data_IF_052154430872
#
_entry.id   IF_052154430872
#
_cell.length_a   1.000
_cell.length_b   1.000
_cell.length_c   1.000
_cell.angle_alpha   90.00
_cell.angle_beta   90.00
_cell.angle_gamma   90.00
#
_symmetry.space_group_name_H-M   'P 1'
#
loop_
_entity.id
_entity.type
_entity.pdbx_description
1 polymer ?
#
# COMPACT_ATOMS: atom_id res chain seq x y z
N UNK A 1 31.03 51.10 -6.32
CA UNK A 1 30.79 50.12 -5.11
C UNK A 1 29.79 49.73 -5.42
N UNK A 2 29.57 48.73 -6.07
CA UNK A 2 27.89 48.08 -5.91
C UNK A 2 27.76 47.70 -4.92
N UNK A 3 26.66 47.67 -4.41
CA UNK A 3 25.98 47.26 -2.94
C UNK A 3 25.50 45.88 -3.70
N UNK A 4 26.46 44.65 -3.69
CA UNK A 4 25.25 43.15 -3.81
C UNK A 4 24.53 43.22 -2.95
N UNK A 5 23.05 43.45 -3.16
CA UNK A 5 21.69 42.79 -2.96
C UNK A 5 21.67 41.60 -2.67
N UNK A 6 21.54 41.91 -1.35
CA UNK A 6 21.28 40.72 -0.46
C UNK A 6 20.59 39.63 -1.07
N UNK A 7 20.54 38.27 -1.69
CA UNK A 7 19.57 37.38 -2.52
C UNK A 7 18.58 37.16 -1.56
N UNK A 8 17.92 37.84 -1.79
CA UNK A 8 16.00 36.83 -0.72
C UNK A 8 15.89 35.63 -1.42
N UNK A 9 15.95 34.91 -0.77
CA UNK A 9 15.50 33.27 -0.62
C UNK A 9 14.20 33.81 -0.51
N UNK A 10 13.78 33.03 -1.71
CA UNK A 10 12.30 32.75 -2.21
C UNK A 10 11.84 31.87 -1.36
N UNK A 11 11.36 32.07 -0.06
CA UNK A 11 10.91 30.71 0.70
C UNK A 11 9.85 29.96 -0.18
N UNK A 12 8.75 30.30 -0.90
CA UNK A 12 8.05 29.69 -1.78
C UNK A 12 9.03 28.78 -2.70
N UNK A 13 10.02 29.05 -3.94
CA UNK A 13 10.70 29.05 -4.19
C UNK A 13 11.55 27.64 -3.74
N UNK A 14 11.99 27.78 -2.05
CA UNK A 14 12.56 26.74 -1.14
C UNK A 14 11.67 25.38 -1.29
N UNK A 15 10.62 26.19 -1.04
CA UNK A 15 9.24 24.99 -0.53
C UNK A 15 8.78 24.22 -1.65
N UNK A 16 9.16 24.76 -3.15
CA UNK A 16 8.96 23.87 -3.62
C UNK A 16 9.81 22.78 -4.48
N UNK A 17 11.20 23.39 -4.48
CA UNK A 17 12.00 22.28 -4.83
C UNK A 17 12.39 21.15 -3.58
N UNK A 18 12.05 21.70 -1.91
CA UNK A 18 12.09 20.71 -1.02
C UNK A 18 10.48 19.52 -1.77
N UNK A 19 9.98 19.78 -2.15
CA UNK A 19 8.66 19.27 -1.83
C UNK A 19 8.44 18.44 -3.40
N UNK A 20 9.03 19.02 -4.56
CA UNK A 20 9.16 17.89 -5.95
C UNK A 20 9.68 16.65 -5.67
N UNK A 21 9.39 16.12 -4.73
CA UNK A 21 9.62 14.72 -4.66
C UNK A 21 9.58 13.81 -6.26
N UNK A 22 8.63 13.77 -6.95
CA UNK A 22 8.29 13.04 -7.80
C UNK A 22 8.93 13.97 -9.21
N UNK A 23 9.90 14.99 -9.03
CA UNK A 23 10.35 15.45 -10.31
C UNK A 23 9.54 15.50 -11.28
N UNK A 24 8.38 16.49 -10.79
CA UNK A 24 7.33 16.30 -12.29
C UNK A 24 8.13 17.38 -12.92
N UNK A 25 8.73 18.30 -12.66
CA UNK A 25 9.29 19.47 -13.27
C UNK A 25 10.50 19.42 -14.44
N UNK A 26 10.23 19.13 -15.48
CA UNK A 26 11.27 18.26 -16.43
C UNK A 26 12.81 19.64 -16.92
N UNK A 27 11.72 20.87 -16.47
CA UNK A 27 13.29 21.57 -16.95
C UNK A 27 13.99 21.98 -15.89
N UNK A 28 15.19 21.93 -16.58
CA UNK A 28 16.36 21.26 -15.44
C UNK A 28 17.43 22.85 -15.39
N UNK A 29 16.85 24.04 -15.39
CA UNK A 29 17.27 25.20 -15.72
C UNK A 29 17.39 26.44 -15.17
N UNK A 30 16.10 27.02 -14.95
CA UNK A 30 15.66 28.43 -14.68
C UNK A 30 14.46 27.66 -13.71
N UNK A 31 14.04 28.52 -12.25
CA UNK A 31 12.91 28.77 -11.79
C UNK A 31 12.41 28.99 -12.65
N UNK A 32 11.03 27.81 -12.24
CA UNK A 32 9.75 27.96 -13.33
C UNK A 32 9.13 29.41 -12.77
N UNK A 33 8.69 30.47 -14.23
CA UNK A 33 7.97 31.15 -13.68
C UNK A 33 6.89 31.15 -13.06
N UNK A 34 6.59 31.98 -11.94
CA UNK A 34 5.83 31.43 -11.06
C UNK A 34 4.39 31.41 -11.44
N UNK A 35 4.13 30.22 -11.68
CA UNK A 35 2.86 29.96 -12.18
C UNK A 35 1.67 30.49 -11.71
N UNK A 36 1.16 31.37 -13.01
CA UNK A 36 0.08 32.68 -12.82
C UNK A 36 -0.90 32.13 -11.64
N UNK A 37 -1.40 33.07 -11.19
CA UNK A 37 -2.83 32.33 -10.66
C UNK A 37 -3.81 31.90 -11.01
N UNK A 38 -3.73 30.69 -10.43
CA UNK A 38 -4.88 29.58 -10.48
C UNK A 38 -6.33 29.90 -10.74
N UNK A 39 -7.00 29.84 -11.58
CA UNK A 39 -8.48 30.66 -12.17
C UNK A 39 -9.23 29.84 -10.95
N UNK A 40 -9.87 30.69 -10.03
CA UNK A 40 -11.18 30.44 -9.00
C UNK A 40 -12.27 29.44 -9.80
N UNK A 41 -12.62 28.32 -11.01
CA UNK A 41 -12.88 28.00 -11.49
C UNK A 41 -11.95 26.76 -11.59
N UNK A 42 -11.10 26.99 -11.96
CA UNK A 42 -10.16 25.35 -11.58
C UNK A 42 -9.75 24.71 -10.34
N UNK A 43 -9.92 26.16 -9.07
CA UNK A 43 -9.36 25.52 -7.85
C UNK A 43 -11.13 24.81 -7.44
N UNK A 44 -11.76 25.65 -7.45
CA UNK A 44 -13.25 25.04 -7.06
C UNK A 44 -13.64 23.31 -7.96
N UNK A 45 -13.19 23.71 -9.12
CA UNK A 45 -13.66 22.09 -9.91
C UNK A 45 -12.24 21.24 -9.35
N UNK A 46 -11.39 21.45 -9.11
CA UNK A 46 -10.15 20.81 -8.46
C UNK A 46 -10.73 20.13 -6.68
N UNK A 47 -11.06 21.15 -6.22
CA UNK A 47 -11.40 20.80 -4.81
C UNK A 47 -12.48 20.39 -4.84
N UNK A 48 -13.78 20.67 -5.52
CA UNK A 48 -15.06 19.96 -5.18
C UNK A 48 -14.81 18.20 -5.81
N UNK A 49 -13.98 17.99 -6.74
CA UNK A 49 -13.94 16.62 -6.86
C UNK A 49 -12.70 16.01 -6.10
N UNK A 50 -12.10 16.45 -5.36
CA UNK A 50 -11.77 15.70 -4.49
C UNK A 50 -12.59 15.55 -2.88
N UNK A 51 -13.22 16.22 -2.64
CA UNK A 51 -14.43 15.73 -2.02
C UNK A 51 -15.12 14.99 -2.22
N UNK A 52 -15.73 15.21 -3.52
CA UNK A 52 -16.77 13.89 -3.90
C UNK A 52 -15.89 12.44 -3.71
N UNK A 53 -14.54 12.70 -4.35
CA UNK A 53 -13.79 11.61 -3.99
C UNK A 53 -13.14 10.93 -2.83
N UNK A 54 -13.03 11.96 -1.84
CA UNK A 54 -13.05 11.72 -0.02
C UNK A 54 -14.98 10.74 0.31
N UNK A 55 -15.98 11.53 -0.38
CA UNK A 55 -17.29 11.19 -0.26
C UNK A 55 -17.15 10.03 -0.60
N UNK A 56 -16.93 9.48 -1.92
CA UNK A 56 -17.31 8.09 -1.99
C UNK A 56 -16.37 6.81 -1.51
N UNK A 57 -15.20 7.52 -1.25
CA UNK A 57 -14.15 6.73 -0.52
C UNK A 57 -14.39 5.88 0.65
N UNK A 58 -15.38 7.41 1.90
CA UNK A 58 -16.32 6.81 2.99
C UNK A 58 -17.22 5.99 2.62
N UNK A 59 -18.17 6.30 1.49
CA UNK A 59 -19.60 5.86 1.70
C UNK A 59 -19.23 4.05 1.57
N UNK A 60 -18.34 3.89 0.37
CA UNK A 60 -17.65 2.41 0.08
C UNK A 60 -17.08 2.01 0.90
N UNK A 61 -16.25 2.31 1.73
CA UNK A 61 -15.47 1.94 3.09
C UNK A 61 -16.45 1.72 3.91
N UNK A 62 -17.17 2.56 4.42
CA UNK A 62 -18.11 2.42 6.07
C UNK A 62 -19.59 1.85 5.37
N UNK A 63 -19.56 1.59 4.42
CA UNK A 63 -21.08 0.65 4.05
C UNK A 63 -21.15 -0.31 3.07
N UNK A 64 -20.23 -0.79 2.65
CA UNK A 64 -19.82 -1.60 1.63
C UNK A 64 -18.54 -2.61 2.20
N UNK A 65 -17.20 -2.60 2.63
CA UNK A 65 -16.62 -3.38 2.62
C UNK A 65 -16.24 -3.65 3.73
N UNK A 66 -15.90 -2.55 4.78
CA UNK A 66 -16.29 -2.82 6.63
C UNK A 66 -16.80 -4.06 7.13
N UNK A 67 -18.11 -3.68 6.60
CA UNK A 67 -19.42 -4.94 6.34
C UNK A 67 -19.03 -6.19 6.03
N UNK A 68 -18.67 -6.17 4.81
CA UNK A 68 -18.69 -7.30 4.15
C UNK A 68 -18.34 -8.95 4.69
N UNK A 69 -17.40 -9.02 5.28
CA UNK A 69 -16.99 -10.17 6.44
C UNK A 69 -18.24 -10.55 7.55
N UNK A 70 -18.52 -9.72 8.35
CA UNK A 70 -19.41 -9.99 9.28
C UNK A 70 -20.80 -10.19 8.49
N UNK A 71 -21.22 -9.49 7.61
CA UNK A 71 -22.56 -9.92 7.02
C UNK A 71 -22.68 -11.18 6.21
N UNK A 72 -21.76 -11.37 5.40
CA UNK A 72 -21.76 -12.78 4.99
C UNK A 72 -21.14 -13.89 5.56
N UNK A 73 -20.37 -13.89 6.75
CA UNK A 73 -19.75 -14.90 7.39
C UNK A 73 -20.42 -15.08 8.71
N UNK A 74 -20.54 -13.87 9.72
CA UNK A 74 -21.00 -14.10 10.95
C UNK A 74 -21.89 -15.15 11.36
N UNK A 75 -21.32 -15.02 12.87
CA UNK A 75 -20.85 -14.51 13.52
C UNK A 75 -19.36 -15.21 13.20
N UNK A 76 -18.35 -14.51 13.48
CA UNK A 76 -16.92 -14.38 12.89
C UNK A 76 -16.11 -14.51 14.41
N UNK A 77 -15.49 -15.25 14.34
CA UNK A 77 -14.70 -15.56 15.77
C UNK A 77 -13.64 -15.75 15.45
N UNK A 78 -12.44 -15.11 16.91
CA UNK A 78 -10.93 -14.53 16.31
C UNK A 78 -10.56 -16.17 16.46
N UNK A 79 -11.06 -17.44 16.34
CA UNK A 79 -9.30 -18.70 15.75
C UNK A 79 -9.67 -18.49 14.39
N UNK A 80 -10.56 -17.91 13.35
CA UNK A 80 -10.70 -17.60 12.00
C UNK A 80 -9.40 -17.42 11.60
N UNK A 81 -8.46 -16.25 12.44
CA UNK A 81 -7.63 -15.61 12.15
C UNK A 81 -6.48 -15.68 12.89
N UNK A 82 -6.41 -16.49 13.56
CA UNK A 82 -5.29 -17.15 14.51
C UNK A 82 -4.03 -17.23 13.68
N UNK A 83 -2.65 -17.71 14.26
CA UNK A 83 -1.99 -18.57 13.46
C UNK A 83 -2.01 -19.41 13.08
N UNK A 84 -2.73 -20.14 13.17
CA UNK A 84 -2.83 -21.59 12.83
C UNK A 84 -3.61 -21.21 11.13
N UNK A 85 -4.58 -20.41 11.20
CA UNK A 85 -5.39 -19.79 10.14
C UNK A 85 -3.80 -19.11 9.13
N UNK A 86 -3.18 -18.70 9.47
CA UNK A 86 -1.94 -18.02 8.57
C UNK A 86 -1.35 -19.44 7.69
N UNK A 87 -1.62 -20.35 8.11
CA UNK A 87 -0.43 -21.66 8.05
C UNK A 87 -1.39 -22.02 6.42
N UNK A 88 -2.34 -21.78 5.42
CA UNK A 88 -3.37 -22.14 4.82
C UNK A 88 -2.70 -23.12 3.57
N UNK A 89 -1.69 -22.95 3.31
CA UNK A 89 -1.14 -23.56 2.11
C UNK A 89 -0.11 -24.86 2.73
N UNK A 90 0.20 -24.92 3.79
CA UNK A 90 1.02 -26.28 4.67
C UNK A 90 -0.68 -27.02 4.72
N UNK A 91 -1.59 -26.74 5.01
CA UNK A 91 -2.88 -27.53 5.37
C UNK A 91 -3.97 -27.50 4.29
N UNK A 92 -3.33 -27.42 3.20
CA UNK A 92 -4.27 -28.14 1.44
C UNK A 92 -4.34 -30.00 1.93
N UNK A 93 -5.36 -30.30 1.24
CA UNK A 93 -5.85 -31.44 1.35
C UNK A 93 -4.82 -32.76 0.89
N UNK A 94 -3.86 -32.03 0.20
CA UNK A 94 -2.20 -32.63 -0.33
C UNK A 94 -1.78 -33.14 0.88
N UNK A 95 -1.36 -32.84 1.57
CA UNK A 95 -0.84 -33.23 2.88
C UNK A 95 -1.59 -33.48 3.85
N UNK A 96 -1.75 -34.60 4.12
CA UNK A 96 -2.41 -35.75 5.42
C UNK A 96 -2.41 -35.00 6.64
N UNK A 97 -3.78 -34.58 6.90
CA UNK A 97 -3.40 -33.42 8.06
C UNK A 97 -4.97 -33.67 8.71
N UNK A 98 -4.40 -33.63 9.91
CA UNK A 98 -5.86 -33.73 11.47
C UNK A 98 -6.95 -32.85 10.84
N UNK A 99 -6.51 -31.86 10.38
CA UNK A 99 -7.60 -30.58 9.75
C UNK A 99 -7.01 -29.69 8.56
N UNK A 100 -8.14 -30.00 7.94
CA UNK A 100 -7.92 -29.50 6.35
C UNK A 100 -8.44 -27.93 5.99
N UNK A 101 -7.89 -27.47 5.41
CA UNK A 101 -8.71 -25.81 5.47
C UNK A 101 -10.31 -26.57 4.81
N UNK A 102 -10.86 -25.73 5.56
CA UNK A 102 -12.36 -25.61 4.98
C UNK A 102 -12.54 -24.49 4.22
N UNK A 103 -13.89 -24.63 2.75
CA UNK A 103 -14.43 -23.77 1.77
C UNK A 103 -14.48 -22.39 3.27
N UNK A 104 -15.12 -22.28 3.67
CA UNK A 104 -15.39 -21.38 5.02
C UNK A 104 -14.15 -20.51 4.86
N UNK A 105 -13.19 -20.88 5.48
CA UNK A 105 -12.07 -20.32 5.46
C UNK A 105 -11.38 -19.31 4.47
N UNK A 106 -11.29 -20.53 3.16
CA UNK A 106 -11.02 -19.97 2.02
C UNK A 106 -11.66 -18.90 1.21
N UNK A 107 -13.64 -18.87 1.43
CA UNK A 107 -13.66 -17.74 0.98
C UNK A 107 -13.73 -16.41 1.87
N UNK A 108 -13.56 -16.31 3.30
CA UNK A 108 -13.29 -15.47 4.27
C UNK A 108 -11.91 -14.72 3.87
N UNK A 109 -11.05 -15.69 3.77
CA UNK A 109 -9.30 -15.01 3.33
C UNK A 109 -9.53 -14.32 1.76
N UNK A 110 -10.66 -15.10 1.05
CA UNK A 110 -10.61 -14.51 -0.37
C UNK A 110 -10.83 -12.90 0.14
N UNK A 111 -12.23 -12.96 0.12
CA UNK A 111 -12.98 -11.18 0.91
C UNK A 111 -11.88 -10.55 1.48
N UNK A 112 -11.36 -11.21 2.83
CA UNK A 112 -10.09 -10.42 3.14
C UNK A 112 -9.87 -9.46 2.98
N UNK A 113 -8.73 -10.62 1.49
CA UNK A 113 -7.70 -10.26 0.96
C UNK A 113 -8.30 -8.93 -0.11
N UNK A 114 -9.28 -8.58 -0.83
CA UNK A 114 -10.18 -7.93 -1.42
C UNK A 114 -10.59 -6.66 -0.58
N UNK A 115 -10.70 -6.98 0.58
CA UNK A 115 -10.87 -5.84 1.87
C UNK A 115 -9.50 -5.10 1.76
N UNK A 116 -8.56 -5.94 2.56
CA UNK A 116 -7.47 -5.31 2.66
C UNK A 116 -6.87 -4.52 1.53
N UNK A 117 -6.59 -4.92 0.38
CA UNK A 117 -6.07 -3.94 -0.35
C UNK A 117 -6.42 -2.88 -0.65
N UNK A 118 -8.46 -2.87 -0.73
CA UNK A 118 -9.19 -1.83 -0.92
C UNK A 118 -8.87 -0.82 0.42
N UNK A 119 -8.48 -1.22 1.58
CA UNK A 119 -8.47 -0.43 2.81
C UNK A 119 -7.14 0.46 2.64
N UNK A 120 -5.85 -0.80 2.28
CA UNK A 120 -4.44 0.26 2.32
C UNK A 120 -4.90 1.22 0.95
N UNK A 121 -5.27 1.01 -0.09
CA UNK A 121 -5.28 2.08 -1.52
C UNK A 121 -6.15 2.91 -0.60
N UNK A 122 -7.41 2.76 0.04
CA UNK A 122 -7.89 3.75 0.17
C UNK A 122 -7.44 5.34 1.60
N UNK A 123 -6.63 4.90 2.46
CA UNK A 123 -6.04 5.04 3.64
C UNK A 123 -5.08 6.32 2.90
N UNK A 124 -4.10 5.60 1.85
CA UNK A 124 -3.08 5.92 1.66
C UNK A 124 -3.64 7.22 0.59
N UNK A 125 -4.46 6.95 -0.36
CA UNK A 125 -4.74 8.08 -1.37
C UNK A 125 -5.90 8.95 -0.67
N UNK A 126 -6.27 9.13 0.07
CA UNK A 126 -7.39 9.62 1.26
C UNK A 126 -6.67 10.23 1.88
N UNK A 127 -5.73 10.21 2.25
CA UNK A 127 -4.41 10.88 3.16
C UNK A 127 -4.59 12.06 1.93
N UNK A 128 -3.43 11.28 0.72
CA UNK A 128 -3.37 12.55 -0.27
C UNK A 128 -4.18 13.19 -0.99
N UNK A 129 -5.10 12.98 -1.24
CA UNK A 129 -6.52 13.72 -1.39
C UNK A 129 -6.81 14.52 -0.70
N UNK A 130 -6.86 14.43 0.81
CA UNK A 130 -6.84 15.47 1.87
C UNK A 130 -6.02 16.58 1.87
N UNK A 131 -4.55 16.12 1.55
CA UNK A 131 -3.38 17.07 1.83
C UNK A 131 -3.45 17.49 0.36
N UNK A 132 -4.16 17.39 -0.28
CA UNK A 132 -3.78 18.14 -1.73
C UNK A 132 -5.59 19.36 -1.65
N UNK A 133 -5.93 19.30 -0.94
CA UNK A 133 -7.18 20.06 -0.98
C UNK A 133 -6.60 20.96 0.09
N UNK A 134 -5.70 20.51 1.17
CA UNK A 134 -5.29 21.92 2.05
C UNK A 134 -4.33 23.01 1.61
N UNK A 135 -3.59 21.76 0.68
CA UNK A 135 -1.84 22.87 -0.34
C UNK A 135 -2.38 23.53 -1.38
N UNK A 136 -3.61 23.11 -2.32
CA UNK A 136 -3.93 23.80 -3.15
C UNK A 136 -4.97 24.58 -2.99
N UNK A 137 -5.88 23.95 -2.20
CA UNK A 137 -7.43 24.73 -1.88
C UNK A 137 -7.40 26.02 -0.93
N UNK A 138 -6.93 25.61 -0.02
CA UNK A 138 -6.52 26.66 1.48
C UNK A 138 -5.71 27.72 1.39
N UNK A 139 -4.42 26.56 1.35
CA UNK A 139 -3.06 27.16 1.44
C UNK A 139 -2.52 28.07 0.17
N UNK A 140 -2.76 27.53 -0.56
CA UNK A 140 -2.76 28.14 -2.10
C UNK A 140 -1.11 28.31 -2.30
N UNK A 141 -0.62 26.84 -1.47
CA UNK A 141 0.98 26.83 -1.86
C UNK A 141 1.36 26.06 -3.52
N UNK A 142 0.34 25.35 -3.35
CA UNK A 142 0.33 24.02 -4.52
C UNK A 142 -0.75 24.27 -5.83
N UNK A 143 -0.59 24.19 -7.40
CA UNK A 143 -1.45 24.01 -8.50
C UNK A 143 -1.64 22.51 -8.59
N UNK A 144 -3.05 22.12 -8.92
CA UNK A 144 -3.48 21.30 -9.27
C UNK A 144 -2.42 20.36 -9.53
N UNK A 145 -1.98 20.67 -10.71
CA UNK A 145 -0.38 19.84 -11.50
C UNK A 145 0.16 19.61 -10.68
N UNK A 146 0.49 19.74 -9.40
CA UNK A 146 1.58 19.16 -8.42
C UNK A 146 1.33 18.36 -7.82
N UNK A 147 -0.57 17.63 -7.64
CA UNK A 147 -0.78 16.79 -7.03
C UNK A 147 -1.31 16.18 -7.85
N UNK A 148 -0.68 15.26 -8.87
CA UNK A 148 -1.12 14.18 -9.68
C UNK A 148 -1.18 12.76 -9.31
N UNK A 149 -2.64 11.69 -9.43
CA UNK A 149 -2.51 10.29 -8.24
C UNK A 149 -1.44 9.75 -7.71
N UNK A 150 -1.92 9.61 -6.82
CA UNK A 150 -1.04 8.49 -6.24
C UNK A 150 -0.54 7.32 -6.55
N UNK A 151 -1.47 6.88 -6.87
CA UNK A 151 -1.69 5.21 -7.85
C UNK A 151 -1.74 5.56 -9.22
N UNK A 152 -1.34 4.41 -9.89
CA UNK A 152 -1.52 4.49 -11.36
C UNK A 152 -3.07 3.26 -11.90
N UNK A 153 -2.80 3.17 -12.90
CA UNK A 153 -4.32 1.96 -13.41
C UNK A 153 -4.00 0.91 -12.85
N UNK A 154 -4.93 0.65 -12.13
CA UNK A 154 -5.41 -0.73 -11.52
C UNK A 154 -5.18 -1.81 -12.65
N UNK A 155 -5.70 -1.48 -13.81
CA UNK A 155 -5.42 -2.13 -15.07
C UNK A 155 -4.11 -3.13 -15.23
N UNK A 156 -3.05 -2.18 -15.06
CA UNK A 156 -2.02 -2.59 -15.14
C UNK A 156 -1.26 -3.75 -14.45
N UNK A 157 -2.63 -3.48 -13.11
CA UNK A 157 -1.84 -4.41 -12.12
C UNK A 157 -1.46 -6.02 -12.05
N UNK A 158 -1.28 -6.90 -13.48
CA UNK A 158 -1.14 -8.55 -13.68
C UNK A 158 -0.33 -8.62 -13.87
N UNK A 159 1.09 -8.33 -13.04
CA UNK A 159 2.22 -9.06 -12.14
C UNK A 159 2.46 -8.03 -11.07
N UNK A 160 3.45 -8.89 -10.19
CA UNK A 160 3.98 -8.06 -9.00
C UNK A 160 5.09 -6.78 -9.59
N UNK A 161 5.36 -7.10 -10.64
CA UNK A 161 6.28 -5.95 -10.94
C UNK A 161 5.54 -5.05 -11.44
N UNK A 162 4.45 -5.09 -12.13
CA UNK A 162 3.61 -3.85 -12.33
C UNK A 162 2.83 -3.51 -11.58
N UNK A 163 2.62 -3.95 -10.24
CA UNK A 163 1.60 -3.95 -9.39
C UNK A 163 2.51 -2.62 -8.39
N UNK A 164 3.68 -3.35 -8.17
CA UNK A 164 4.59 -2.31 -7.32
C UNK A 164 5.30 -1.17 -8.40
N UNK A 165 5.34 -1.64 -9.62
CA UNK A 165 6.00 -0.04 -10.65
C UNK A 165 5.22 0.04 -11.35
N UNK A 166 3.92 0.18 -11.24
CA UNK A 166 2.89 0.83 -12.21
C UNK A 166 1.50 1.41 -11.36
N UNK A 167 1.05 0.31 -10.60
CA UNK A 167 0.28 0.79 -10.11
C UNK A 167 0.04 1.86 -8.30
N UNK A 168 1.10 0.66 -7.89
CA UNK A 168 1.18 1.29 -6.19
C UNK A 168 1.74 2.09 -5.93
N UNK A 169 1.39 3.10 -4.81
CA UNK A 169 1.80 4.44 -4.67
C UNK A 169 3.50 4.44 -5.43
N UNK A 170 2.91 5.36 -6.19
CA UNK A 170 3.90 6.33 -7.24
C UNK A 170 5.35 6.98 -6.11
N UNK A 171 4.97 7.93 -5.69
CA UNK A 171 5.48 9.38 -4.64
C UNK A 171 6.53 8.75 -4.34
N UNK A 172 6.61 7.40 -3.32
CA UNK A 172 8.45 6.99 -2.77
C UNK A 172 9.21 6.54 -3.57
N UNK A 173 9.35 6.50 -5.00
CA UNK A 173 9.54 5.36 -6.20
C UNK A 173 10.94 6.35 -6.26
N UNK A 174 10.43 7.84 -6.74
CA UNK A 174 11.94 8.31 -7.38
C UNK A 174 12.91 8.90 -5.56
N UNK A 175 12.50 9.27 -4.39
CA UNK A 175 13.72 9.04 -3.66
C UNK A 175 14.48 7.56 -3.82
N UNK A 176 13.32 6.84 -3.44
CA UNK A 176 13.79 5.85 -3.30
C UNK A 176 14.91 4.84 -4.39
N UNK A 177 14.80 5.42 -5.73
CA UNK A 177 15.50 4.81 -6.65
C UNK A 177 16.87 5.91 -6.70
N UNK A 178 16.85 7.27 -6.10
CA UNK A 178 18.14 8.27 -6.06
C UNK A 178 18.91 7.59 -5.10
N UNK A 179 18.62 7.01 -3.98
CA UNK A 179 19.12 6.44 -2.76
C UNK A 179 19.88 5.23 -3.40
N UNK A 180 19.11 4.25 -3.87
CA UNK A 180 19.42 3.07 -4.41
C UNK A 180 20.58 3.07 -5.70
N UNK A 181 20.42 4.39 -6.22
CA UNK A 181 21.69 4.67 -7.56
C UNK A 181 23.02 5.36 -6.93
N UNK A 182 22.93 6.15 -5.80
CA UNK A 182 24.33 6.75 -4.87
C UNK A 182 24.67 5.19 -4.41
N UNK A 183 24.01 4.18 -3.71
CA UNK A 183 24.47 3.08 -3.20
C UNK A 183 24.97 2.45 -3.86
N UNK A 184 24.64 1.91 -5.65
CA UNK A 184 24.87 1.56 -6.86
C UNK A 184 26.31 2.12 -7.00
N UNK A 185 26.17 3.19 -7.49
CA UNK A 185 27.41 4.06 -7.53
C UNK A 185 28.79 3.65 -6.63
N UNK A 186 28.29 3.86 -5.73
CA UNK A 186 29.58 3.64 -4.39
C UNK A 186 30.14 2.00 -4.35
N UNK A 187 29.20 1.16 -4.52
CA UNK A 187 29.44 -0.35 -4.11
C UNK A 187 30.10 -0.41 -5.97
N UNK A 188 30.46 0.27 -6.94
CA UNK A 188 30.42 -0.07 -8.16
C UNK A 188 30.11 -1.27 -8.92
N UNK A 189 28.25 -1.44 -8.80
CA UNK A 189 27.53 -2.45 -9.26
C UNK A 189 26.90 -2.01 -10.47
N UNK A 190 27.60 -0.89 -11.24
CA UNK A 190 27.12 -0.23 -12.32
C UNK A 190 27.78 -0.90 -13.83
N UNK A 191 29.42 -1.46 -13.18
CA UNK A 191 30.60 -2.18 -13.85
C UNK A 191 29.85 -3.53 -14.24
N UNK A 192 29.33 -4.46 -13.03
CA UNK A 192 28.67 -5.61 -13.47
C UNK A 192 27.35 -6.17 -14.05
N UNK A 193 27.04 -4.77 -15.23
CA UNK A 193 26.11 -5.40 -16.05
C UNK A 193 24.56 -4.85 -15.63
N UNK A 194 23.93 -4.51 -17.04
CA UNK A 194 22.50 -3.65 -17.02
C UNK A 194 21.26 -4.60 -16.10
N UNK A 195 21.81 -5.95 -16.52
CA UNK A 195 20.67 -6.70 -15.56
C UNK A 195 20.78 -6.64 -14.47
N UNK A 196 22.30 -6.92 -14.04
CA UNK A 196 22.56 -6.82 -12.27
C UNK A 196 22.08 -5.40 -11.72
N UNK A 197 22.66 -4.62 -12.77
CA UNK A 197 22.27 -2.86 -11.66
C UNK A 197 20.72 -2.71 -11.96
N UNK A 198 19.92 -3.17 -13.11
CA UNK A 198 18.52 -3.27 -12.65
C UNK A 198 17.72 -3.94 -11.17
N UNK A 199 18.43 -5.11 -11.43
CA UNK A 199 17.92 -6.41 -10.17
C UNK A 199 18.34 -5.85 -8.51
N UNK A 200 19.92 -5.09 -8.67
CA UNK A 200 20.30 -4.89 -7.24
C UNK A 200 19.55 -3.29 -7.19
N UNK A 201 18.74 -2.69 -8.55
CA UNK A 201 17.94 -0.87 -7.63
C UNK A 201 16.76 -1.78 -7.19
N UNK A 202 16.18 -2.95 -8.01
CA UNK A 202 15.29 -3.14 -7.17
C UNK A 202 15.27 -3.38 -6.02
N UNK A 203 16.28 -4.36 -5.71
CA UNK A 203 16.32 -4.64 -4.08
C UNK A 203 16.59 -3.56 -3.20
N UNK A 204 17.51 -2.65 -3.71
CA UNK A 204 17.81 -1.54 -2.91
C UNK A 204 16.46 -1.03 -2.47
N UNK A 205 15.76 -0.46 -3.53
CA UNK A 205 13.93 0.24 -3.74
C UNK A 205 13.35 -0.36 -2.61
N UNK A 206 13.01 -1.94 -2.87
CA UNK A 206 12.27 -2.52 -1.30
C UNK A 206 12.76 -2.77 -0.75
N UNK A 207 14.28 -2.41 -0.11
CA UNK A 207 14.95 -2.93 1.56
C UNK A 207 14.59 -1.49 1.94
N UNK A 208 14.59 -0.39 1.26
CA UNK A 208 14.79 1.49 1.49
C UNK A 208 13.25 1.22 2.19
N UNK A 209 12.29 0.46 1.26
CA UNK A 209 10.77 0.76 1.53
C UNK A 209 10.26 -0.64 2.92
N UNK A 210 11.28 -1.43 3.23
CA UNK A 210 11.17 -2.33 4.75
C UNK A 210 11.13 -1.45 5.95
N UNK A 211 13.27 -0.87 5.32
CA UNK A 211 13.12 0.02 6.51
C UNK A 211 12.38 1.33 6.92
N UNK A 212 12.08 1.39 6.09
CA UNK A 212 10.84 2.84 6.37
C UNK A 212 9.28 2.42 6.63
N UNK A 213 9.40 1.46 6.76
CA UNK A 213 7.92 1.00 7.76
C UNK A 213 8.49 0.00 8.69
N UNK A 214 9.74 -0.37 9.08
CA UNK A 214 10.15 -0.71 10.37
C UNK A 214 10.11 0.23 11.21
N UNK A 215 10.64 1.38 10.43
CA UNK A 215 10.90 2.81 11.50
C UNK A 215 9.45 2.89 12.32
N UNK A 216 8.25 3.01 11.74
CA UNK A 216 7.06 3.22 12.21
C UNK A 216 6.64 1.86 13.37
N UNK A 217 6.65 0.45 12.95
CA UNK A 217 6.71 -0.36 14.17
C UNK A 217 7.75 -0.42 15.06
N UNK A 218 9.02 -0.16 15.04
CA UNK A 218 9.79 0.53 16.25
C UNK A 218 9.33 1.86 16.85
N UNK A 219 8.74 2.57 16.41
CA UNK A 219 8.09 3.56 17.27
C UNK A 219 6.76 3.69 18.13
N UNK A 220 6.15 2.29 17.71
CA UNK A 220 5.23 1.81 18.40
C UNK A 220 5.83 0.67 19.35
N UNK A 221 6.77 0.57 19.64
CA UNK A 221 7.79 -0.33 20.07
C UNK A 221 7.97 -1.99 20.20
N UNK A 222 7.51 -2.24 18.39
CA UNK A 222 7.38 -3.51 18.03
C UNK A 222 8.19 -3.73 17.40
N UNK A 223 8.98 -4.57 18.28
CA UNK A 223 10.92 -5.00 17.50
C UNK A 223 10.09 -6.24 16.69
N UNK A 224 9.73 -7.14 16.79
CA UNK A 224 9.54 -8.63 16.42
C UNK A 224 9.22 -7.73 14.72
N UNK A 225 7.61 -6.64 14.67
CA UNK A 225 7.01 -6.33 13.92
C UNK A 225 8.21 -5.65 12.47
N UNK A 226 8.85 -5.12 13.27
CA UNK A 226 10.14 -4.49 12.36
C UNK A 226 10.96 -4.99 11.59
N UNK A 227 11.06 -6.41 11.68
CA UNK A 227 11.58 -7.14 11.75
C UNK A 227 11.06 -7.86 10.06
N UNK A 228 10.03 -8.27 10.65
CA UNK A 228 8.44 -8.90 9.86
C UNK A 228 8.21 -8.14 8.42
N UNK A 229 8.57 -6.35 8.64
CA UNK A 229 8.44 -5.28 7.79
C UNK A 229 9.62 -5.37 7.20
N UNK A 230 10.86 -5.27 7.31
CA UNK A 230 11.67 -5.32 6.38
C UNK A 230 11.74 -7.12 5.50
N UNK A 231 11.37 -8.02 6.46
CA UNK A 231 11.53 -9.49 5.76
C UNK A 231 10.62 -9.46 4.71
N UNK A 232 9.29 -8.88 4.89
CA UNK A 232 8.39 -9.18 3.67
C UNK A 232 8.74 -8.13 2.47
N UNK A 233 8.93 -7.13 2.46
CA UNK A 233 9.26 -6.16 1.73
C UNK A 233 10.69 -6.66 0.39
N UNK A 234 11.83 -7.02 1.18
CA UNK A 234 13.05 -8.17 1.07
C UNK A 234 12.00 -9.46 0.00
N UNK A 235 11.17 -9.99 0.71
CA UNK A 235 10.52 -10.84 -0.18
C UNK A 235 9.25 -10.44 -1.14
N UNK A 236 8.95 -9.85 -1.12
CA UNK A 236 8.10 -8.99 -2.45
C UNK A 236 9.20 -9.09 -3.38
N UNK A 237 10.15 -8.38 -3.43
CA UNK A 237 11.47 -8.22 -4.29
C UNK A 237 11.86 -10.08 -4.73
N UNK A 238 12.42 -10.78 -4.11
CA UNK A 238 12.37 -11.98 -4.51
C UNK A 238 11.35 -12.83 -5.13
N UNK A 239 9.90 -12.23 -4.51
CA UNK A 239 8.98 -13.17 -5.49
C UNK A 239 8.99 -12.29 -7.07
N UNK A 240 8.96 -11.14 -6.97
CA UNK A 240 9.39 -10.22 -8.17
C UNK A 240 10.72 -10.98 -9.46
N UNK A 241 11.61 -11.15 -8.62
CA UNK A 241 12.72 -11.60 -9.43
C UNK A 241 12.62 -13.35 -9.92
N UNK A 242 12.02 -14.26 -8.94
CA UNK A 242 11.27 -15.26 -9.82
C UNK A 242 10.03 -15.03 -10.32
N UNK A 243 9.12 -13.93 -10.60
CA UNK A 243 8.53 -13.83 -11.71
C UNK A 243 8.84 -13.71 -12.78
N UNK A 244 9.91 -12.98 -12.90
CA UNK A 244 10.71 -12.41 -13.75
C UNK A 244 11.57 -13.64 -14.94
N UNK A 245 12.19 -14.60 -13.86
CA UNK A 245 12.88 -15.65 -14.73
C UNK A 245 11.66 -16.70 -15.20
N UNK A 246 10.65 -17.19 -14.30
CA UNK A 246 9.48 -17.34 -14.99
C UNK A 246 8.56 -17.23 -16.13
N UNK A 247 8.08 -15.87 -16.29
CA UNK A 247 7.92 -15.15 -17.19
C UNK A 247 9.07 -15.27 -18.49
N UNK A 248 10.53 -15.05 -18.00
CA UNK A 248 11.42 -15.46 -19.14
C UNK A 248 11.33 -16.17 -19.95
N UNK A 249 11.05 -17.43 -18.82
CA UNK A 249 11.05 -19.03 -19.37
C UNK A 249 9.83 -19.83 -20.21
N UNK A 250 8.92 -19.02 -19.95
CA UNK A 250 7.40 -18.75 -20.22
C UNK A 250 7.33 -18.21 -21.64
N UNK A 251 8.67 -17.51 -22.21
CA UNK A 251 8.32 -16.29 -23.23
C UNK A 251 7.98 -16.90 -24.88
N UNK A 252 8.42 -18.54 -25.07
CA UNK A 252 7.98 -18.80 -26.29
C UNK A 252 6.47 -19.28 -26.05
N UNK A 253 5.89 -19.60 -25.03
CA UNK A 253 4.58 -19.84 -24.71
C UNK A 253 3.74 -18.75 -25.48
N UNK A 254 3.92 -17.72 -24.91
CA UNK A 254 3.27 -16.18 -25.57
C UNK A 254 2.67 -15.90 -26.47
N UNK A 255 3.27 -16.86 -27.58
CA UNK A 255 2.50 -16.71 -29.30
C UNK A 255 1.19 -17.86 -29.00
N UNK A 256 1.03 -18.96 -27.94
CA UNK A 256 -0.17 -19.76 -28.08
C UNK A 256 -1.86 -19.27 -27.30
N UNK A 257 -1.19 -17.87 -26.75
CA UNK A 257 -2.50 -17.56 -26.20
C UNK A 257 -2.77 -15.79 -26.29
N UNK A 258 -4.08 -15.42 -26.54
CA UNK A 258 -3.95 -14.07 -26.48
C UNK A 258 -3.28 -12.69 -25.54
N UNK A 259 -3.34 -11.59 -25.71
CA UNK A 259 -2.43 -11.23 -24.64
C UNK A 259 -3.71 -10.91 -23.66
N UNK A 260 -5.10 -10.57 -23.65
CA UNK A 260 -6.08 -10.44 -22.55
C UNK A 260 -5.75 -11.47 -21.65
N UNK A 261 -5.35 -13.32 -21.81
CA UNK A 261 -5.36 -14.31 -21.05
C UNK A 261 -4.48 -14.37 -20.28
N UNK A 262 -3.25 -14.16 -21.03
CA UNK A 262 -2.18 -13.47 -20.12
C UNK A 262 -2.22 -12.55 -19.20
N UNK A 263 -2.72 -11.26 -19.70
CA UNK A 263 -3.90 -10.58 -18.57
C UNK A 263 -3.98 -11.19 -17.55
N UNK A 264 -5.32 -12.11 -17.60
CA UNK A 264 -6.02 -12.94 -16.70
C UNK A 264 -5.17 -13.33 -15.87
N UNK A 265 -4.55 -14.17 -16.53
CA UNK A 265 -3.70 -15.16 -15.70
C UNK A 265 -2.72 -14.48 -14.51
N UNK A 266 -1.95 -13.50 -15.22
CA UNK A 266 -1.42 -12.54 -14.10
C UNK A 266 -2.21 -11.74 -12.82
N UNK A 267 -3.51 -11.57 -13.22
CA UNK A 267 -4.57 -10.97 -12.19
C UNK A 267 -4.68 -12.19 -11.25
N UNK A 268 -4.99 -13.37 -12.23
CA UNK A 268 -5.07 -14.09 -10.93
C UNK A 268 -4.12 -14.42 -9.90
N UNK A 269 -2.67 -14.52 -10.71
CA UNK A 269 -1.64 -14.56 -10.12
C UNK A 269 -1.04 -13.40 -8.63
N UNK A 270 -1.45 -12.42 -9.19
CA UNK A 270 -1.13 -11.06 -8.13
C UNK A 270 -2.50 -11.17 -6.86
N UNK A 271 -3.58 -11.92 -7.65
CA UNK A 271 -4.50 -12.24 -6.83
C UNK A 271 -3.86 -13.33 -5.45
N UNK A 272 -3.39 -14.11 -5.94
CA UNK A 272 -2.94 -15.30 -5.20
C UNK A 272 -2.11 -14.96 -4.41
N UNK A 273 -1.20 -14.27 -5.03
CA UNK A 273 0.23 -13.62 -3.79
C UNK A 273 -0.58 -12.88 -2.71
N UNK A 274 -1.33 -11.82 -3.04
CA UNK A 274 -1.87 -10.84 -1.67
C UNK A 274 -2.89 -12.18 -0.88
N UNK A 275 -3.70 -13.37 -1.47
CA UNK A 275 -4.17 -14.09 -0.74
C UNK A 275 -3.51 -14.98 0.46
N UNK A 276 -2.02 -15.17 -0.41
CA UNK A 276 -1.39 -15.65 0.58
C UNK A 276 -0.63 -14.55 1.47
N UNK A 277 -0.56 -13.85 0.96
CA UNK A 277 0.68 -12.24 2.10
C UNK A 277 -0.38 -11.69 2.97
N UNK A 278 -1.02 -10.93 2.46
CA UNK A 278 -2.14 -10.19 3.17
C UNK A 278 -2.54 -10.90 4.24
N UNK A 279 -2.95 -11.64 4.62
CA UNK A 279 -3.41 -12.74 6.00
C UNK A 279 -2.21 -12.58 7.15
N UNK A 280 -0.59 -12.84 6.22
CA UNK A 280 0.35 -13.09 7.32
C UNK A 280 1.01 -11.99 7.95
N UNK A 281 0.44 -10.83 7.29
CA UNK A 281 0.84 -9.50 7.53
C UNK A 281 -0.22 -8.79 8.76
N UNK A 282 -1.74 -9.10 8.26
CA UNK A 282 -2.81 -8.46 8.81
C UNK A 282 -3.83 -9.38 9.98
N UNK A 283 -3.76 -10.58 9.95
CA UNK A 283 -4.51 -11.28 10.30
C UNK A 283 -4.28 -11.21 12.34
N UNK A 284 -3.08 -11.11 12.78
CA UNK A 284 -2.64 -10.42 14.00
C UNK A 284 -3.66 -9.35 14.48
N UNK A 285 -3.85 -8.79 13.59
CA UNK A 285 -4.23 -7.30 14.46
C UNK A 285 -5.73 -7.92 14.30
N UNK A 286 -6.64 -8.52 13.89
CA UNK A 286 -8.01 -8.72 13.58
C UNK A 286 -8.07 -9.51 14.51
N UNK A 287 -7.32 -10.77 14.98
CA UNK A 287 -7.35 -11.99 15.90
C UNK A 287 -7.39 -10.93 16.98
N UNK A 288 -6.45 -9.59 17.31
CA UNK A 288 -6.24 -9.16 19.11
C UNK A 288 -7.41 -8.07 19.12
N UNK A 289 -8.29 -7.77 17.66
CA UNK A 289 -9.23 -6.94 17.60
C UNK A 289 -10.72 -7.92 18.61
N UNK A 290 -10.56 -9.12 17.71
CA UNK A 290 -11.85 -9.68 18.08
C UNK A 290 -11.50 -10.41 19.43
N UNK A 291 -10.66 -10.51 20.12
CA UNK A 291 -10.70 -10.94 21.29
C UNK A 291 -10.60 -10.22 22.30
N UNK A 292 -10.02 -8.76 22.24
CA UNK A 292 -10.20 -7.59 22.81
C UNK A 292 -12.54 -7.37 22.96
N UNK A 293 -12.99 -7.48 21.91
CA UNK A 293 -14.31 -7.40 21.88
C UNK A 293 -14.85 -8.45 22.62
N UNK A 294 -14.51 -10.25 22.25
CA UNK A 294 -15.06 -10.96 23.28
C UNK A 294 -15.36 -10.67 24.47
N UNK A 295 -13.68 -10.27 25.18
CA UNK A 295 -13.53 -10.20 26.60
C UNK A 295 -14.51 -8.86 26.77
N UNK A 296 -14.67 -7.65 25.92
CA UNK A 296 -15.59 -6.58 26.43
C UNK A 296 -17.20 -7.29 26.72
N UNK A 297 -17.70 -8.22 25.59
CA UNK A 297 -19.30 -8.66 25.21
C UNK A 297 -19.33 -9.83 26.86
N UNK A 298 -18.10 -10.56 27.23
CA UNK A 298 -18.18 -11.22 28.32
C UNK A 298 -18.42 -10.65 29.81
N UNK A 299 -17.34 -9.45 30.14
CA UNK A 299 -17.57 -8.51 30.95
C UNK A 299 -19.05 -7.89 30.67
N UNK A 300 -19.74 -7.51 30.13
CA UNK A 300 -21.13 -6.71 29.83
C UNK A 300 -21.68 -7.64 30.15
N UNK A 301 -21.76 -9.00 29.86
CA UNK A 301 -23.01 -9.97 30.34
C UNK A 301 -22.60 -10.34 31.91
N UNK A 302 -21.57 -10.54 32.20
CA UNK A 302 -21.24 -10.94 33.58
C UNK A 302 -21.41 -9.75 34.50
N UNK A 303 -21.35 -8.31 34.14
CA UNK A 303 -21.89 -6.93 35.15
C UNK A 303 -23.58 -7.10 35.12
N UNK A 304 -23.56 -7.65 33.40
CA UNK A 304 -25.49 -7.74 33.69
C UNK A 304 -26.53 -9.32 34.71
N UNK A 305 -25.25 -9.84 35.30
CA UNK A 305 -25.68 -10.98 35.32
C UNK A 305 -25.31 -10.48 36.71
N UNK A 306 -24.41 -9.81 37.78
CA UNK A 306 -24.44 -9.46 38.59
C UNK A 306 -25.18 -8.40 39.23
N UNK A 307 -25.88 -7.47 37.74
CA UNK A 307 -27.14 -6.43 38.69
C UNK A 307 -28.23 -6.80 38.42
N UNK A 308 -28.44 -8.27 37.80
CA UNK A 308 -29.91 -9.17 37.88
C UNK A 308 -29.80 -9.46 39.29
N UNK A 309 -28.54 -10.45 39.68
CA UNK A 309 -28.73 -10.92 40.57
C UNK A 309 -28.72 -10.14 42.12
N UNK A 310 -28.15 -8.55 41.89
CA UNK A 310 -28.26 -7.52 43.03
C UNK A 310 -30.25 -6.76 42.89
N UNK A 311 -30.49 -6.65 41.76
CA UNK A 311 -31.51 -6.24 41.29
C UNK A 311 -32.89 -6.98 41.62
N UNK A 312 -32.88 -8.24 42.23
CA UNK A 312 -34.14 -8.61 42.66
C UNK A 312 -34.30 -8.22 44.42
N UNK A 313 -35.28 -7.14 44.26
CA UNK A 313 -36.31 -6.71 45.49
C UNK A 313 -37.84 -6.95 45.15
#
# INVERSE_FOLDING_TARGET
>A
MQCKSRQQWEIKAAYKLLFDVRHLNKSPKTFPPSAGPVSRKTLLAFVTSRLLKLLIYWLLTVHLVTPLIPLIFGPVEPWEFDHYAQTYFRRLPLFDIREPVTTRETLIRAVFTVRWIWLNFVDVDAAHTFLSIVFVGTLRLDIPEEWPPMFGSALEAYSLRRYWGRFWHRLVYRPYLSLARVVAEKLHCNYLGSRFETCFLAFIIFLISGVAHAIVSLQEGNLVEAFDDIAFYCMNFLVIAIEGMVVGAASPLRQFLPCSCWRLIGFVWVFMFWFWAAPKWAYHEVHEELLKEAERRNRAQGLQLLTGLFGMK
#
